data_IF_753254197088
#
_entry.id   IF_753254197088
#
_cell.length_a   1.000
_cell.length_b   1.000
_cell.length_c   1.000
_cell.angle_alpha   90.00
_cell.angle_beta   90.00
_cell.angle_gamma   90.00
#
_symmetry.space_group_name_H-M   'P 1'
#
loop_
_entity.id
_entity.type
_entity.pdbx_description
1 polymer ?
#
# COMPACT_ATOMS: atom_id res chain seq x y z
N UNK A 1 37.34 -12.29 -35.18
CA UNK A 1 37.07 -13.36 -34.08
C UNK A 1 35.32 -11.96 -33.66
N UNK A 2 34.29 -13.15 -33.77
CA UNK A 2 32.94 -12.63 -33.25
C UNK A 2 33.23 -12.45 -31.74
N UNK A 3 32.85 -11.72 -31.22
CA UNK A 3 32.72 -11.55 -29.59
C UNK A 3 31.27 -12.33 -29.59
N UNK A 4 30.68 -12.98 -29.24
CA UNK A 4 29.08 -13.30 -28.77
C UNK A 4 29.67 -12.81 -27.62
N UNK A 5 29.02 -11.24 -27.60
CA UNK A 5 27.91 -10.84 -26.27
C UNK A 5 26.51 -11.51 -26.49
N UNK A 6 26.74 -13.29 -25.88
CA UNK A 6 25.81 -13.43 -25.35
C UNK A 6 25.17 -12.63 -23.92
N UNK A 7 24.35 -11.94 -23.66
CA UNK A 7 24.00 -11.11 -22.21
C UNK A 7 23.26 -12.73 -21.80
N UNK A 8 24.03 -13.26 -20.94
CA UNK A 8 23.49 -14.25 -20.76
C UNK A 8 22.64 -14.29 -19.12
N UNK A 9 21.33 -14.10 -19.79
CA UNK A 9 20.49 -13.98 -18.31
C UNK A 9 20.97 -15.22 -17.36
N UNK A 10 21.66 -15.43 -16.25
CA UNK A 10 21.86 -16.83 -15.39
C UNK A 10 21.22 -16.20 -14.02
N UNK A 11 19.79 -16.37 -14.32
CA UNK A 11 19.02 -16.11 -13.28
C UNK A 11 18.70 -17.24 -12.52
N UNK A 12 19.96 -17.40 -11.50
CA UNK A 12 20.27 -18.86 -10.91
C UNK A 12 19.24 -18.32 -9.67
N UNK A 13 18.36 -18.96 -9.84
CA UNK A 13 16.90 -19.30 -8.47
C UNK A 13 17.83 -20.54 -7.68
N UNK A 14 17.53 -19.56 -5.97
CA UNK A 14 18.34 -20.63 -5.19
C UNK A 14 16.63 -19.90 -4.23
N UNK A 15 16.88 -21.36 -3.14
CA UNK A 15 15.77 -20.90 -2.02
C UNK A 15 15.91 -19.94 -1.32
N UNK A 16 17.08 -19.43 -0.76
CA UNK A 16 17.63 -17.90 -0.58
C UNK A 16 16.51 -16.60 -1.43
N UNK A 17 16.98 -16.57 -2.51
CA UNK A 17 16.44 -15.97 -3.33
C UNK A 17 15.15 -15.59 -3.76
N UNK A 18 14.42 -16.98 -3.13
CA UNK A 18 12.93 -17.03 -3.95
C UNK A 18 12.04 -16.69 -1.95
N UNK A 19 12.97 -16.72 -1.21
CA UNK A 19 12.22 -16.25 0.14
C UNK A 19 12.35 -14.78 0.05
N UNK A 20 13.31 -13.97 -0.24
CA UNK A 20 13.32 -12.70 -0.47
C UNK A 20 12.42 -11.92 -1.47
N UNK A 21 12.24 -12.50 -2.48
CA UNK A 21 11.69 -12.18 -3.71
C UNK A 21 9.76 -12.66 -3.41
N UNK A 22 9.89 -13.83 -2.43
CA UNK A 22 7.98 -13.48 -2.00
C UNK A 22 7.77 -12.76 -0.88
N UNK A 23 8.86 -12.04 -0.18
CA UNK A 23 8.66 -11.28 1.29
C UNK A 23 8.44 -9.95 0.26
N UNK A 24 9.22 -10.00 -0.73
CA UNK A 24 8.71 -8.27 -1.45
C UNK A 24 7.12 -8.56 -2.21
N UNK A 25 7.08 -9.37 -2.75
CA UNK A 25 6.28 -9.82 -3.51
C UNK A 25 4.69 -9.34 -2.56
N UNK A 26 4.71 -10.35 -1.07
CA UNK A 26 4.13 -9.83 0.24
C UNK A 26 3.48 -8.24 0.10
N UNK A 27 5.17 -7.63 0.39
CA UNK A 27 4.88 -6.71 0.69
C UNK A 27 4.26 -5.60 -0.36
N UNK A 28 4.58 -5.74 -1.56
CA UNK A 28 3.91 -5.28 -2.78
C UNK A 28 2.64 -5.45 -2.71
N UNK A 29 1.77 -6.92 -2.25
CA UNK A 29 0.58 -6.72 -2.31
C UNK A 29 0.04 -5.96 -1.03
N UNK A 30 0.27 -6.06 -0.39
CA UNK A 30 0.13 -4.85 1.17
C UNK A 30 0.35 -3.35 0.64
N UNK A 31 1.37 -3.25 0.08
CA UNK A 31 1.52 -1.57 -0.31
C UNK A 31 0.54 -1.11 -1.22
N UNK A 32 -0.43 -2.06 -2.49
CA UNK A 32 -1.10 -1.95 -3.09
C UNK A 32 -3.11 -2.28 -2.10
N UNK A 33 -3.06 -2.85 -1.93
CA UNK A 33 -4.02 -2.64 -0.67
C UNK A 33 -4.28 -1.60 0.07
N UNK A 34 -3.21 -1.00 0.72
CA UNK A 34 -2.96 0.41 1.57
C UNK A 34 -3.76 1.52 0.34
N UNK A 35 -3.35 1.36 -1.31
CA UNK A 35 -3.71 2.02 -2.13
C UNK A 35 -4.68 2.39 -2.25
N UNK A 36 -5.31 0.84 -2.59
CA UNK A 36 -7.05 0.50 -2.97
C UNK A 36 -7.50 1.34 -1.84
N UNK A 37 -7.49 1.13 -0.76
CA UNK A 37 -8.07 1.77 0.48
C UNK A 37 -7.96 3.45 0.47
N UNK A 38 -6.84 3.43 0.52
CA UNK A 38 -6.53 5.44 0.26
C UNK A 38 -7.45 6.38 -0.90
N UNK A 39 -7.40 5.60 -2.27
CA UNK A 39 -8.48 6.09 -3.24
C UNK A 39 -9.67 6.03 -2.74
N UNK A 40 -10.25 4.77 -2.24
CA UNK A 40 -11.79 4.91 -1.68
C UNK A 40 -12.11 6.10 -0.77
N UNK A 41 -11.02 6.09 0.43
CA UNK A 41 -11.01 6.81 1.32
C UNK A 41 -11.31 8.33 0.66
N UNK A 42 -10.25 8.89 -0.59
CA UNK A 42 -10.15 10.77 -1.14
C UNK A 42 -11.46 10.18 -1.87
N UNK A 43 -12.70 9.78 -2.44
CA UNK A 43 -13.23 9.93 -3.15
C UNK A 43 -14.44 9.73 -2.53
N UNK A 44 -14.79 9.10 -1.57
CA UNK A 44 -15.90 8.69 -0.64
C UNK A 44 -16.80 10.56 -0.26
N UNK A 45 -16.03 11.27 0.26
CA UNK A 45 -16.54 12.55 0.25
C UNK A 45 -17.68 13.11 -1.02
N UNK A 46 -16.73 13.29 -1.76
CA UNK A 46 -17.43 13.04 -3.07
C UNK A 46 -18.63 12.56 -3.77
N UNK A 47 -18.29 11.64 -3.86
CA UNK A 47 -19.21 10.29 -3.54
C UNK A 47 -20.35 10.79 -2.90
N UNK A 48 -20.55 10.80 -1.82
CA UNK A 48 -21.76 11.28 -0.86
C UNK A 48 -22.32 12.25 -1.12
N UNK A 49 -21.33 13.31 -1.53
CA UNK A 49 -22.38 14.87 -2.02
C UNK A 49 -22.67 14.88 -3.47
N UNK A 50 -22.06 13.44 -4.30
CA UNK A 50 -22.71 13.83 -5.47
C UNK A 50 -24.31 12.95 -5.75
N UNK A 51 -24.11 12.03 -4.70
CA UNK A 51 -25.34 11.01 -4.19
C UNK A 51 -26.82 11.94 -3.84
N UNK A 52 -26.05 12.72 -2.90
CA UNK A 52 -26.78 13.90 -2.19
C UNK A 52 -27.99 15.19 -3.22
N UNK A 53 -27.12 15.36 -3.72
CA UNK A 53 -27.47 16.32 -5.11
C UNK A 53 -28.27 15.52 -6.24
N UNK A 54 -27.90 13.94 -6.42
CA UNK A 54 -28.85 13.39 -7.12
C UNK A 54 -30.49 12.95 -6.84
N UNK A 55 -30.47 12.62 -5.78
CA UNK A 55 -31.97 12.45 -4.87
C UNK A 55 -32.64 13.72 -4.79
N UNK A 56 -32.24 15.05 -4.95
CA UNK A 56 -32.64 16.31 -5.62
C UNK A 56 -32.93 16.23 -6.54
N UNK A 57 -32.45 16.14 -7.35
CA UNK A 57 -32.51 16.07 -9.20
C UNK A 57 -33.07 15.11 -10.11
N UNK A 58 -33.55 14.31 -9.40
CA UNK A 58 -33.50 12.61 -10.47
C UNK A 58 -33.01 12.98 -11.03
N UNK A 59 -31.68 12.84 -11.32
CA UNK A 59 -30.51 12.30 -11.72
C UNK A 59 -30.08 11.07 -11.93
N UNK A 60 -29.45 10.21 -12.92
CA UNK A 60 -29.14 8.29 -12.48
C UNK A 60 -28.08 8.29 -11.65
N UNK A 61 -28.34 7.66 -10.53
CA UNK A 61 -26.97 7.38 -9.69
C UNK A 61 -26.55 6.57 -9.88
N UNK A 62 -26.49 5.93 -11.04
CA UNK A 62 -25.43 4.76 -11.35
C UNK A 62 -24.04 5.77 -12.69
N UNK A 63 -25.14 6.70 -13.32
CA UNK A 63 -23.91 6.73 -14.16
C UNK A 63 -23.32 8.51 -13.14
N UNK A 64 -23.87 9.13 -12.05
CA UNK A 64 -23.33 9.94 -11.45
C UNK A 64 -22.21 9.63 -10.36
N UNK A 65 -22.34 8.32 -10.22
CA UNK A 65 -21.39 7.85 -9.12
C UNK A 65 -19.99 7.01 -10.01
N UNK A 66 -20.23 6.84 -11.21
CA UNK A 66 -19.47 6.22 -11.66
C UNK A 66 -18.64 7.50 -12.45
N UNK A 67 -19.07 8.64 -12.79
CA UNK A 67 -18.53 9.96 -13.39
C UNK A 67 -17.28 10.79 -12.10
N UNK A 68 -17.53 10.41 -11.01
CA UNK A 68 -16.95 10.93 -9.57
C UNK A 68 -15.88 9.58 -9.62
N UNK A 69 -16.09 8.41 -9.34
CA UNK A 69 -15.01 7.24 -9.55
C UNK A 69 -14.24 7.23 -10.59
N UNK A 70 -14.68 7.51 -11.97
CA UNK A 70 -13.33 7.51 -13.24
C UNK A 70 -12.57 8.88 -12.85
N UNK A 71 -12.88 10.30 -12.33
CA UNK A 71 -12.37 11.16 -11.64
C UNK A 71 -11.10 10.83 -10.96
N UNK A 72 -11.43 10.38 -10.20
CA UNK A 72 -10.36 9.63 -9.05
C UNK A 72 -9.23 8.38 -9.29
N UNK A 73 -10.48 7.37 -10.28
CA UNK A 73 -9.27 6.66 -10.53
C UNK A 73 -8.23 6.75 -11.97
N UNK A 74 -8.47 7.38 -12.71
CA UNK A 74 -7.95 7.79 -13.53
C UNK A 74 -7.41 9.40 -13.46
N UNK A 75 -7.93 10.05 -13.04
CA UNK A 75 -7.18 11.61 -12.84
C UNK A 75 -5.63 11.51 -11.79
N UNK A 76 -6.27 11.15 -10.36
CA UNK A 76 -5.85 11.35 -9.67
C UNK A 76 -4.33 10.48 -9.24
N UNK A 77 -3.25 10.68 -8.78
CA UNK A 77 -2.30 9.93 -8.83
C UNK A 77 -2.35 9.12 -6.89
N UNK A 78 -1.72 8.25 -6.72
CA UNK A 78 -2.17 8.01 -5.04
C UNK A 78 -1.14 9.34 -4.05
N UNK A 79 -0.68 10.18 -4.15
CA UNK A 79 -0.21 11.08 -3.61
C UNK A 79 -1.24 11.78 -3.48
N UNK A 80 -2.06 12.44 -4.20
CA UNK A 80 -3.29 13.23 -4.15
C UNK A 80 -4.59 12.42 -3.41
N UNK A 81 -4.60 11.13 -3.28
CA UNK A 81 -5.17 10.06 -2.51
C UNK A 81 -5.05 10.41 -1.20
N UNK A 82 -3.65 10.60 -0.57
CA UNK A 82 -3.42 10.46 0.78
C UNK A 82 -3.40 11.76 1.72
N UNK A 83 -2.57 12.59 1.00
CA UNK A 83 -3.10 14.09 0.91
C UNK A 83 -4.94 14.19 1.26
N UNK A 84 -5.50 13.87 0.46
CA UNK A 84 -7.13 14.04 0.03
C UNK A 84 -7.56 13.17 1.14
N UNK A 85 -7.09 12.45 1.93
CA UNK A 85 -7.85 11.41 3.20
C UNK A 85 -7.40 12.86 4.18
N UNK A 86 -6.14 12.84 4.64
CA UNK A 86 -5.56 13.54 5.36
C UNK A 86 -6.38 15.07 5.72
N UNK A 87 -6.55 15.61 4.35
CA UNK A 87 -7.51 16.51 4.75
C UNK A 87 -9.27 16.80 4.76
N UNK A 88 -9.28 15.78 4.15
CA UNK A 88 -11.09 15.63 4.04
C UNK A 88 -11.39 15.37 5.51
N UNK A 89 -10.87 14.25 6.28
CA UNK A 89 -11.06 13.75 7.36
C UNK A 89 -10.61 14.63 8.77
N UNK A 90 -9.89 15.44 7.97
CA UNK A 90 -8.98 16.98 9.32
C UNK A 90 -8.36 15.73 9.78
N UNK A 91 -7.54 14.86 10.18
CA UNK A 91 -6.66 14.23 10.73
C UNK A 91 -5.58 15.16 11.76
N UNK A 92 -5.38 14.68 12.85
CA UNK A 92 -4.57 15.22 13.84
C UNK A 92 -2.69 15.19 13.03
N UNK A 93 -1.82 16.21 13.64
CA UNK A 93 -0.77 16.27 12.44
C UNK A 93 -0.18 14.67 12.95
N UNK A 94 0.11 14.16 14.00
CA UNK A 94 0.54 13.42 14.29
C UNK A 94 0.35 12.52 13.69
N UNK A 95 -0.99 12.04 13.27
CA UNK A 95 -1.82 10.75 12.24
C UNK A 95 -1.65 11.13 11.04
N UNK A 96 -1.40 12.45 10.49
CA UNK A 96 -1.25 12.81 9.14
C UNK A 96 -0.11 12.38 8.84
N UNK A 97 1.16 12.83 9.97
CA UNK A 97 2.63 11.79 9.92
C UNK A 97 2.79 10.44 9.68
N UNK A 98 1.92 9.60 10.40
CA UNK A 98 1.78 8.55 10.23
C UNK A 98 1.39 8.18 9.11
N UNK A 99 0.12 8.32 8.81
CA UNK A 99 0.22 7.98 7.02
C UNK A 99 0.99 8.41 6.15
N UNK A 100 1.51 9.73 6.27
CA UNK A 100 2.50 10.06 5.30
C UNK A 100 4.15 9.36 5.43
N UNK A 101 4.30 8.47 6.72
CA UNK A 101 5.27 7.60 6.61
C UNK A 101 5.07 6.67 5.27
N UNK A 102 3.87 5.87 5.85
CA UNK A 102 3.21 4.35 4.58
C UNK A 102 3.61 5.06 3.32
N UNK A 103 3.17 6.06 3.04
CA UNK A 103 3.93 6.18 1.46
C UNK A 103 4.87 6.94 1.22
N UNK A 104 5.81 7.23 2.07
CA UNK A 104 7.03 7.17 1.83
C UNK A 104 7.98 5.88 1.23
N UNK A 105 7.51 5.26 2.93
CA UNK A 105 7.55 3.52 2.47
C UNK A 105 7.12 2.53 1.30
N UNK A 106 5.73 2.91 0.77
CA UNK A 106 5.13 2.62 -0.19
C UNK A 106 6.30 2.52 -1.49
N UNK A 107 6.63 4.04 -1.68
CA UNK A 107 7.59 4.58 -3.05
C UNK A 107 8.61 4.09 -2.68
N UNK A 108 9.52 4.23 -1.17
CA UNK A 108 10.27 3.35 -1.62
C UNK A 108 10.59 1.74 -2.03
N UNK A 109 9.38 0.62 -1.61
CA UNK A 109 9.50 -0.60 -1.55
C UNK A 109 9.01 -0.97 -2.94
N UNK A 110 8.01 0.24 -3.67
CA UNK A 110 8.31 -0.06 -5.38
C UNK A 110 8.86 0.48 -6.22
N UNK A 111 9.87 1.32 -5.59
CA UNK A 111 10.76 2.07 -6.86
C UNK A 111 12.26 1.51 -6.82
N UNK A 112 13.04 1.80 -4.84
CA UNK A 112 14.14 2.09 -4.49
C UNK A 112 14.54 0.46 -3.61
N UNK A 113 13.56 0.06 -3.42
CA UNK A 113 14.22 -1.46 -2.65
C UNK A 113 14.73 -2.37 -4.30
N UNK A 114 13.41 -2.29 -5.20
CA UNK A 114 13.36 -3.43 -6.19
C UNK A 114 14.56 -3.10 -7.29
N UNK A 115 15.25 -2.04 -7.03
CA UNK A 115 16.72 -1.20 -7.94
C UNK A 115 18.01 -1.84 -6.88
N UNK A 116 18.80 -3.12 -7.96
CA UNK A 116 19.57 -3.55 -7.45
C UNK A 116 19.48 -4.51 -6.24
N UNK A 117 18.43 -5.11 -6.45
CA UNK A 117 17.99 -6.27 -5.20
C UNK A 117 18.06 -7.79 -5.73
N UNK A 118 18.29 -8.26 -6.96
CA UNK A 118 19.22 -9.13 -7.34
C UNK A 118 20.66 -9.71 -7.17
N UNK A 119 21.18 -8.72 -7.18
CA UNK A 119 22.71 -8.04 -6.57
C UNK A 119 22.77 -8.53 -4.97
N UNK A 120 21.50 -7.74 -4.40
CA UNK A 120 22.15 -7.63 -3.34
C UNK A 120 21.81 -8.69 -2.72
N UNK A 121 20.69 -9.89 -2.87
CA UNK A 121 20.40 -11.01 -2.17
C UNK A 121 21.26 -12.41 -2.51
N UNK A 122 22.60 -11.79 -3.67
CA UNK A 122 23.29 -13.26 -3.83
C UNK A 122 23.77 -13.54 -2.60
N UNK A 123 24.02 -12.39 -1.09
CA UNK A 123 24.77 -13.26 -0.24
C UNK A 123 23.85 -12.91 0.65
N UNK A 124 23.67 -14.53 2.47
CA UNK A 124 23.48 -13.89 2.78
C UNK A 124 23.09 -12.82 3.94
N UNK A 125 24.28 -11.83 4.23
CA UNK A 125 24.08 -11.00 4.71
C UNK A 125 23.35 -9.70 3.81
N UNK A 126 23.26 -9.64 2.60
CA UNK A 126 22.52 -8.57 1.50
C UNK A 126 21.46 -9.15 1.74
N UNK A 127 21.00 -10.46 1.71
CA UNK A 127 19.48 -11.04 1.96
C UNK A 127 18.89 -10.72 3.25
N UNK A 128 19.33 -10.75 4.23
CA UNK A 128 19.32 -10.26 5.38
C UNK A 128 19.39 -8.94 5.60
N UNK A 129 19.59 -8.10 5.02
CA UNK A 129 19.88 -6.41 5.34
C UNK A 129 18.52 -6.04 4.80
N UNK A 130 18.52 -7.12 2.91
CA UNK A 130 16.47 -6.38 2.63
C UNK A 130 15.87 -6.84 3.31
N UNK A 131 15.73 -8.07 4.04
CA UNK A 131 14.48 -8.49 4.86
C UNK A 131 14.33 -7.79 5.70
N UNK A 132 15.61 -6.92 6.62
CA UNK A 132 15.27 -6.46 7.71
C UNK A 132 14.88 -5.08 7.55
N UNK A 133 15.04 -4.57 6.12
CA UNK A 133 14.86 -3.39 5.53
C UNK A 133 13.15 -3.21 5.05
N UNK A 134 12.55 -4.59 4.25
CA UNK A 134 11.56 -4.54 3.90
C UNK A 134 10.64 -4.43 5.59
N UNK A 135 11.34 -5.50 6.27
CA UNK A 135 10.42 -5.36 7.78
C UNK A 135 9.63 -3.88 8.10
N UNK A 136 11.20 -2.88 8.07
CA UNK A 136 10.67 -1.79 8.43
C UNK A 136 9.64 -0.82 7.57
N UNK A 137 10.22 -0.99 6.21
CA UNK A 137 9.02 -0.43 5.14
C UNK A 137 7.55 -0.85 5.67
N UNK A 138 7.33 -2.13 5.96
CA UNK A 138 6.07 -3.06 6.10
C UNK A 138 5.67 -2.66 7.94
N UNK A 139 6.07 -2.12 8.49
CA UNK A 139 5.83 -1.58 9.20
C UNK A 139 5.04 0.11 9.62
N UNK A 140 6.05 0.30 8.67
CA UNK A 140 5.52 1.81 8.08
C UNK A 140 3.94 1.76 7.48
N UNK A 141 3.78 1.03 6.41
CA UNK A 141 2.85 0.24 5.84
C UNK A 141 1.42 0.09 6.32
N UNK A 142 1.78 -0.62 7.31
CA UNK A 142 0.62 -1.12 8.19
C UNK A 142 0.13 -0.40 9.01
N UNK A 143 0.94 0.49 9.87
CA UNK A 143 0.38 1.89 10.66
C UNK A 143 -0.41 2.71 9.65
N UNK A 144 -0.04 3.18 8.38
CA UNK A 144 -0.76 3.48 7.56
C UNK A 144 -2.17 3.05 7.55
N UNK A 145 -2.01 1.52 7.42
CA UNK A 145 -3.40 0.87 6.65
C UNK A 145 -4.18 0.66 7.95
N UNK A 146 -3.53 0.63 9.20
CA UNK A 146 -4.53 0.46 10.46
C UNK A 146 -5.76 1.67 10.49
N UNK A 147 -4.95 2.81 10.03
CA UNK A 147 -5.62 4.17 10.20
C UNK A 147 -6.72 4.02 8.94
N UNK A 148 -6.02 4.08 7.80
CA UNK A 148 -7.37 4.19 6.75
C UNK A 148 -8.24 3.18 6.63
N UNK A 149 -7.89 1.98 7.19
CA UNK A 149 -8.99 0.89 7.35
C UNK A 149 -9.98 1.25 8.92
N UNK A 150 -9.32 1.73 9.41
CA UNK A 150 -10.90 2.86 10.90
C UNK A 150 -11.41 3.73 10.17
N UNK A 151 -10.95 4.56 9.44
CA UNK A 151 -11.78 5.41 8.64
C UNK A 151 -12.41 5.05 8.27
N UNK A 152 -12.23 3.63 6.84
CA UNK A 152 -13.34 2.79 5.95
C UNK A 152 -14.73 2.72 7.58
N UNK A 153 -14.15 1.74 8.23
CA UNK A 153 -14.84 1.25 9.42
C UNK A 153 -15.72 2.85 9.68
N UNK A 154 -15.36 3.27 9.87
CA UNK A 154 -16.14 5.06 10.49
C UNK A 154 -17.06 5.58 9.21
N UNK A 155 -16.43 5.40 7.92
CA UNK A 155 -16.99 6.09 7.24
C UNK A 155 -18.52 5.19 6.71
N UNK A 156 -18.73 3.56 6.68
CA UNK A 156 -19.07 2.33 6.61
C UNK A 156 -20.42 2.67 7.74
N UNK A 157 -19.80 2.50 9.16
CA UNK A 157 -20.90 2.52 9.79
C UNK A 157 -20.90 0.65 10.50
N UNK A 158 -19.29 0.52 9.77
CA UNK A 158 -19.58 -0.57 10.72
C UNK A 158 -18.69 -0.91 11.91
N UNK A 159 -18.82 -2.11 12.38
CA UNK A 159 -18.19 -2.63 14.25
C UNK A 159 -16.76 -2.23 14.04
N UNK A 160 -16.51 -1.74 15.05
CA UNK A 160 -14.83 -1.22 14.91
C UNK A 160 -14.03 -2.45 15.05
N UNK A 161 -12.68 -2.89 15.02
CA UNK A 161 -12.03 -3.70 15.29
C UNK A 161 -11.80 -3.89 16.81
N UNK A 162 -11.73 -4.80 17.72
CA UNK A 162 -11.40 -4.84 18.63
C UNK A 162 -9.89 -4.26 19.07
N UNK A 163 -9.66 -4.13 20.21
CA UNK A 163 -8.50 -3.37 21.00
C UNK A 163 -7.24 -4.11 20.41
N UNK A 164 -7.47 -5.44 20.63
CA UNK A 164 -6.77 -6.33 20.39
C UNK A 164 -6.10 -6.47 18.93
N UNK A 165 -6.93 -6.52 18.39
CA UNK A 165 -7.01 -7.00 16.39
C UNK A 165 -6.21 -5.57 16.09
N UNK A 166 -6.67 -4.33 16.47
CA UNK A 166 -6.08 -3.32 16.10
C UNK A 166 -4.51 -3.08 16.73
N UNK A 167 -3.94 -3.17 17.71
CA UNK A 167 -2.43 -3.51 18.41
C UNK A 167 -1.90 -4.50 17.70
N UNK A 168 -2.62 -5.89 17.51
CA UNK A 168 -1.64 -6.69 16.71
C UNK A 168 -1.39 -6.49 15.44
N UNK A 169 -2.59 -5.53 14.60
CA UNK A 169 -2.38 -4.95 12.98
C UNK A 169 -0.93 -5.27 12.91
N UNK A 170 -0.32 -4.39 12.79
CA UNK A 170 1.82 -4.21 12.83
C UNK A 170 2.67 -5.38 12.82
N UNK A 171 2.37 -5.96 13.84
CA UNK A 171 3.03 -6.91 14.05
C UNK A 171 2.57 -8.34 12.97
N UNK A 172 1.55 -8.37 12.86
CA UNK A 172 0.62 -9.82 12.26
C UNK A 172 1.11 -9.07 10.78
N UNK A 173 1.25 -7.88 10.49
CA UNK A 173 1.68 -7.88 8.58
C UNK A 173 3.26 -7.63 8.71
N UNK A 174 3.94 -7.24 9.57
CA UNK A 174 5.22 -8.09 9.29
C UNK A 174 5.61 -9.09 9.45
N UNK A 175 5.13 -10.08 10.35
CA UNK A 175 4.94 -11.61 10.53
C UNK A 175 4.57 -12.42 9.04
N UNK A 176 3.26 -11.73 8.47
CA UNK A 176 3.53 -12.44 7.44
C UNK A 176 4.20 -12.14 6.15
N UNK A 177 4.27 -10.65 6.00
CA UNK A 177 5.45 -10.79 4.99
C UNK A 177 6.78 -10.84 4.98
N UNK A 178 7.13 -11.51 6.08
CA UNK A 178 8.80 -11.10 6.49
C UNK A 178 8.52 -13.57 6.94
N UNK A 179 7.39 -13.85 6.51
CA UNK A 179 7.43 -15.15 7.02
C UNK A 179 8.58 -16.25 5.97
N UNK A 180 9.35 -16.97 6.52
CA UNK A 180 10.11 -17.72 6.04
C UNK A 180 9.95 -19.23 5.87
N UNK A 181 9.79 -19.86 4.88
CA UNK A 181 9.04 -20.95 5.02
C UNK A 181 10.13 -21.90 5.21
N UNK A 182 10.59 -23.09 6.05
CA UNK A 182 11.34 -24.12 6.88
C UNK A 182 11.27 -25.30 5.95
#
# INVERSE_FOLDING_TARGET
>A
MNVDLAMEFEEERSQSSDEAYAAVGRALTFATRLEAHCRVMAMMPAVKERFQKCRQTSEDEDQAIASVTAEYWYERRFRHHTRDVSQNYRLPENVKDMVGRGLKARNELVHELTVGLPEAIRTDAGRNEVLHHLAVLVEQLAEADRIVALLIHLENGDPLPSSERYESHIARAVAWVCEVED
#
